data_IF_567101344024
#
_entry.id   IF_567101344024
#
_cell.length_a   1.000
_cell.length_b   1.000
_cell.length_c   1.000
_cell.angle_alpha   90.00
_cell.angle_beta   90.00
_cell.angle_gamma   90.00
#
_symmetry.space_group_name_H-M   'P 1'
#
loop_
_entity.id
_entity.type
_entity.pdbx_description
1 polymer ?
#
# COMPACT_ATOMS: atom_id res chain seq x y z
N UNK A 1 -1.01 3.92 -14.14
CA UNK A 1 -0.45 3.72 -13.21
C UNK A 1 0.72 2.66 -13.22
N UNK A 2 2.14 2.96 -13.06
CA UNK A 2 3.08 1.85 -12.85
C UNK A 2 3.59 2.25 -11.18
N UNK A 3 3.77 0.53 -10.59
CA UNK A 3 3.77 -0.07 -10.22
C UNK A 3 4.99 -1.15 -9.65
N UNK A 4 5.90 -0.75 -8.38
CA UNK A 4 6.78 -1.62 -8.19
C UNK A 4 6.80 -1.64 -6.60
N UNK A 5 6.83 -3.14 -6.72
CA UNK A 5 6.69 -3.84 -5.19
C UNK A 5 7.26 -5.28 -4.91
N UNK A 6 7.85 -5.00 -3.88
CA UNK A 6 8.88 -5.76 -3.39
C UNK A 6 7.54 -7.04 -2.06
N UNK A 7 7.42 -7.97 -2.65
CA UNK A 7 6.70 -9.51 -1.70
C UNK A 7 6.91 -11.05 -1.54
N UNK A 8 6.67 -11.74 -0.10
CA UNK A 8 7.12 -12.51 0.05
C UNK A 8 6.35 -13.69 -0.53
N UNK A 9 7.29 -13.89 -2.52
CA UNK A 9 6.91 -14.73 -2.90
C UNK A 9 6.73 -16.14 -2.19
N UNK A 10 7.59 -16.52 -0.91
CA UNK A 10 7.30 -17.99 -0.45
C UNK A 10 6.00 -18.36 0.41
N UNK A 11 5.31 -17.44 0.76
CA UNK A 11 4.36 -17.13 1.74
C UNK A 11 3.07 -17.11 0.25
N UNK A 12 3.16 -15.74 -0.59
CA UNK A 12 2.05 -15.60 -1.57
C UNK A 12 2.89 -15.76 -3.05
N UNK A 13 2.85 -16.73 -3.38
CA UNK A 13 2.92 -17.13 -5.00
C UNK A 13 2.04 -16.34 -6.05
N UNK A 14 2.82 -15.77 -6.58
CA UNK A 14 3.10 -14.36 -7.71
C UNK A 14 3.45 -14.97 -8.85
N UNK A 15 2.50 -15.49 -10.50
CA UNK A 15 2.69 -15.79 -11.87
C UNK A 15 2.91 -14.51 -12.74
N UNK A 16 3.98 -14.97 -13.85
CA UNK A 16 4.03 -13.72 -14.56
C UNK A 16 2.41 -13.57 -15.81
N UNK A 17 1.73 -12.46 -15.46
CA UNK A 17 0.51 -12.50 -16.58
C UNK A 17 -0.69 -12.74 -15.26
N UNK A 18 -0.90 -12.82 -14.35
CA UNK A 18 -1.52 -13.30 -12.95
C UNK A 18 -2.19 -11.53 -12.56
N UNK A 19 -3.21 -12.07 -12.48
CA UNK A 19 -4.27 -10.70 -12.36
C UNK A 19 -4.44 -11.01 -10.52
N UNK A 20 -4.29 -9.57 -10.00
CA UNK A 20 -4.56 -9.11 -8.94
C UNK A 20 -5.01 -8.17 -8.35
N UNK A 21 -5.70 -8.27 -7.23
CA UNK A 21 -6.47 -6.81 -6.65
C UNK A 21 -5.78 -6.58 -5.66
N UNK A 22 -5.44 -4.72 -5.94
CA UNK A 22 -4.66 -4.43 -4.67
C UNK A 22 -5.77 -3.28 -3.90
N UNK A 23 -5.36 -3.15 -2.24
CA UNK A 23 -5.80 -2.18 -2.19
C UNK A 23 -4.58 -1.76 -0.81
N UNK A 24 -5.18 0.04 -1.09
CA UNK A 24 -3.95 0.62 0.23
C UNK A 24 -4.84 1.34 1.00
N UNK A 25 -4.90 1.04 2.33
CA UNK A 25 -5.59 2.13 2.90
C UNK A 25 -5.11 2.50 4.64
N UNK A 26 -5.73 3.40 5.18
CA UNK A 26 -4.68 3.51 6.47
C UNK A 26 -5.06 3.17 7.53
N UNK A 27 -6.09 2.01 7.75
CA UNK A 27 -6.59 1.01 8.79
C UNK A 27 -7.66 0.27 7.77
N UNK A 28 -7.33 -1.03 8.57
CA UNK A 28 -8.22 -2.16 9.14
C UNK A 28 -9.55 -2.06 9.53
N UNK A 29 -9.82 -1.36 10.18
CA UNK A 29 -11.16 -1.01 10.87
C UNK A 29 -12.32 -0.97 9.89
N UNK A 30 -13.33 -1.99 9.55
CA UNK A 30 -14.75 -1.89 8.32
C UNK A 30 -15.51 -0.42 9.04
N UNK A 31 -15.33 0.21 10.29
CA UNK A 31 -15.70 1.77 10.41
C UNK A 31 -14.32 2.85 9.97
N UNK A 32 -13.56 2.74 9.82
CA UNK A 32 -12.83 3.69 9.51
C UNK A 32 -12.41 4.54 10.54
N UNK A 33 -12.64 3.73 11.68
CA UNK A 33 -11.46 3.96 12.89
C UNK A 33 -10.01 3.89 12.56
N UNK A 34 -8.93 5.04 12.97
CA UNK A 34 -7.66 5.09 12.87
C UNK A 34 -7.31 3.91 13.37
N UNK A 35 -6.10 3.41 12.76
CA UNK A 35 -5.22 1.99 13.06
C UNK A 35 -4.27 2.68 14.68
N UNK A 36 -4.54 1.89 15.63
CA UNK A 36 -3.49 1.90 16.95
C UNK A 36 -2.02 1.04 16.41
N UNK A 37 -1.75 1.23 15.48
CA UNK A 37 -0.54 0.55 15.55
C UNK A 37 -0.21 -0.65 16.31
N UNK A 38 -1.26 -1.51 17.67
CA UNK A 38 -1.25 -2.19 18.29
C UNK A 38 -1.91 -3.72 17.03
N UNK A 39 -1.26 -4.96 16.59
CA UNK A 39 -2.02 -6.39 16.23
C UNK A 39 -2.94 -6.31 17.66
N UNK A 40 -4.12 -5.93 17.44
CA UNK A 40 -5.16 -6.67 19.00
C UNK A 40 -6.04 -8.08 18.14
N UNK A 41 -5.32 -8.77 19.03
CA UNK A 41 -6.27 -10.65 18.74
C UNK A 41 -7.23 -10.69 18.98
N UNK A 42 -8.40 -10.51 18.55
CA UNK A 42 -9.71 -10.97 18.30
C UNK A 42 -10.15 -11.51 17.33
N UNK A 43 -11.12 -11.97 17.32
CA UNK A 43 -12.85 -12.65 16.44
C UNK A 43 -12.99 -11.16 15.72
N UNK A 44 -12.38 -10.47 15.33
CA UNK A 44 -13.51 -9.22 14.82
C UNK A 44 -13.07 -9.35 13.24
N UNK A 45 -13.77 -9.14 12.76
CA UNK A 45 -14.16 -8.84 11.36
C UNK A 45 -13.16 -7.82 10.52
N UNK A 46 -11.91 -7.56 9.73
CA UNK A 46 -11.56 -6.87 9.18
C UNK A 46 -11.45 -6.63 8.21
N UNK A 47 -11.11 -5.63 7.23
CA UNK A 47 -10.79 -5.73 5.93
C UNK A 47 -9.64 -6.89 5.41
N UNK A 48 -9.23 -6.79 6.28
CA UNK A 48 -7.35 -7.86 5.72
C UNK A 48 -8.30 -9.35 5.61
N UNK A 49 -9.60 -9.77 6.58
CA UNK A 49 -10.58 -10.76 5.94
C UNK A 49 -10.75 -10.71 4.81
N UNK A 50 -10.93 -9.95 3.63
CA UNK A 50 -11.29 -9.98 2.06
C UNK A 50 -10.25 -9.83 1.69
N UNK A 51 -8.45 -10.42 2.31
CA UNK A 51 -7.90 -10.21 0.92
C UNK A 51 -6.84 -11.53 1.50
N UNK A 52 -5.89 -12.14 0.76
CA UNK A 52 -4.88 -12.91 0.73
C UNK A 52 -3.77 -12.70 1.26
N UNK A 53 -3.28 -11.65 1.14
CA UNK A 53 -1.97 -11.10 1.44
C UNK A 53 -2.07 -9.81 2.14
N UNK A 54 -1.49 -9.46 3.36
CA UNK A 54 -1.65 -7.78 3.69
C UNK A 54 -0.15 -7.80 4.72
N UNK A 55 0.64 -6.18 4.12
CA UNK A 55 1.41 -5.64 4.22
C UNK A 55 0.97 -4.39 5.70
N UNK A 56 2.08 -4.30 6.35
CA UNK A 56 1.62 -3.22 7.04
C UNK A 56 3.03 -2.54 6.87
N UNK A 57 2.95 -0.79 6.89
CA UNK A 57 4.30 -0.59 6.50
C UNK A 57 3.90 1.03 6.37
N UNK A 58 4.73 1.88 6.07
CA UNK A 58 4.76 3.47 6.33
C UNK A 58 5.33 4.27 5.25
N UNK A 59 4.62 5.43 4.92
CA UNK A 59 4.75 6.28 3.41
C UNK A 59 6.27 6.90 4.11
N UNK A 60 7.39 6.58 3.43
CA UNK A 60 8.42 7.34 4.05
C UNK A 60 9.02 8.67 2.38
N UNK A 61 8.23 8.73 1.58
CA UNK A 61 8.67 9.42 0.43
C UNK A 61 7.50 9.62 -0.59
N UNK A 62 7.02 11.04 -0.80
CA UNK A 62 6.28 11.25 -2.03
C UNK A 62 7.08 12.70 -2.60
N UNK A 63 7.20 12.61 -3.73
CA UNK A 63 7.70 13.31 -4.82
C UNK A 63 6.78 13.69 -5.77
N UNK A 64 6.48 15.16 -6.15
CA UNK A 64 6.13 15.52 -7.39
C UNK A 64 6.74 15.57 -8.64
N UNK A 65 5.83 15.11 -9.79
CA UNK A 65 6.74 15.69 -10.74
C UNK A 65 7.15 17.06 -11.21
N UNK A 66 8.19 16.48 -11.92
CA UNK A 66 8.44 18.00 -12.73
C UNK A 66 8.00 17.86 -13.86
N UNK A 67 8.31 19.64 -14.14
CA UNK A 67 7.60 20.28 -15.57
C UNK A 67 8.40 19.39 -16.90
N UNK A 68 9.20 18.61 -16.55
CA UNK A 68 9.46 17.34 -17.77
C UNK A 68 8.99 16.04 -17.37
N UNK A 69 8.53 15.72 -16.35
CA UNK A 69 8.05 14.20 -16.34
C UNK A 69 7.08 14.57 -15.12
N UNK A 70 5.29 15.34 -15.64
CA UNK A 70 5.05 15.69 -14.02
C UNK A 70 4.16 14.68 -13.52
N UNK A 71 4.52 12.95 -13.79
CA UNK A 71 4.07 12.32 -12.51
C UNK A 71 4.58 12.55 -11.49
N UNK A 72 3.86 12.35 -10.33
CA UNK A 72 4.31 12.28 -8.85
C UNK A 72 4.70 10.56 -8.60
N UNK A 73 5.54 10.51 -8.17
CA UNK A 73 5.76 9.05 -6.99
C UNK A 73 5.91 8.93 -5.37
N UNK A 74 5.39 7.70 -5.41
CA UNK A 74 4.86 7.47 -3.63
C UNK A 74 5.87 5.93 -3.35
N UNK A 75 6.23 6.55 -1.99
CA UNK A 75 6.98 5.38 -1.82
C UNK A 75 7.07 4.79 -0.29
N UNK A 76 6.72 3.45 0.00
CA UNK A 76 6.36 3.07 1.05
C UNK A 76 7.30 1.96 1.75
N UNK A 77 7.79 1.42 2.89
CA UNK A 77 8.29 0.68 3.26
C UNK A 77 7.47 -0.11 4.19
N UNK A 78 7.48 -1.89 3.76
CA UNK A 78 6.34 -2.70 5.07
C UNK A 78 7.79 -3.37 5.24
N UNK A 79 8.02 -2.98 6.69
CA UNK A 79 9.23 -3.15 7.26
C UNK A 79 10.64 -3.95 6.32
N UNK A 80 11.09 -3.13 5.79
CA UNK A 80 12.30 -3.12 4.82
C UNK A 80 11.59 -3.75 3.57
N UNK A 81 10.55 -4.33 2.78
CA UNK A 81 10.28 -4.72 1.52
C UNK A 81 9.48 -3.50 1.00
N UNK A 82 10.32 -2.45 0.01
CA UNK A 82 9.90 -1.46 -0.79
C UNK A 82 8.52 -1.45 -1.67
N UNK A 83 7.74 -0.28 -1.95
CA UNK A 83 6.57 0.15 -2.76
C UNK A 83 7.43 0.79 -3.35
N UNK A 84 7.09 1.50 -4.82
CA UNK A 84 6.85 2.52 -5.23
C UNK A 84 5.90 2.72 -6.26
N UNK A 85 5.48 3.97 -6.12
CA UNK A 85 4.32 4.20 -7.26
C UNK A 85 3.77 5.39 -7.59
N UNK A 86 3.82 5.09 -9.10
CA UNK A 86 4.26 6.40 -10.53
C UNK A 86 2.90 6.80 -10.71
N UNK A 87 2.32 7.68 -11.17
CA UNK A 87 1.29 7.93 -11.58
C UNK A 87 0.57 9.71 -11.98
N UNK A 88 -0.69 9.97 -11.93
CA UNK A 88 -0.90 11.41 -12.14
C UNK A 88 -1.17 11.91 -10.73
N UNK A 89 -0.58 13.50 -10.28
CA UNK A 89 -0.67 13.41 -9.11
C UNK A 89 -2.08 13.65 -8.78
N UNK A 90 -3.27 13.79 -9.32
CA UNK A 90 -4.66 13.32 -8.98
C UNK A 90 -4.91 12.37 -8.07
N UNK A 91 -3.89 11.11 -7.97
CA UNK A 91 -4.28 10.20 -7.69
C UNK A 91 -3.89 9.49 -5.89
N UNK A 92 -2.84 10.88 -6.30
CA UNK A 92 -1.92 11.05 -4.81
C UNK A 92 -2.77 11.99 -3.81
N UNK A 93 -3.08 12.37 -4.15
CA UNK A 93 -4.18 13.47 -3.44
C UNK A 93 -4.56 13.34 -1.95
N UNK A 94 -4.46 11.95 -1.59
CA UNK A 94 -4.47 11.81 0.05
C UNK A 94 -3.61 10.69 0.43
N UNK A 95 -2.32 10.81 0.00
CA UNK A 95 -1.40 10.44 0.46
C UNK A 95 -0.70 11.63 0.81
N UNK A 96 -0.19 11.22 2.64
CA UNK A 96 0.17 11.97 3.28
C UNK A 96 1.45 11.13 4.07
N UNK A 97 2.78 11.92 4.10
CA UNK A 97 3.72 10.94 5.28
C UNK A 97 3.73 11.11 6.50
N UNK A 98 3.68 9.51 6.71
CA UNK A 98 3.57 9.51 8.36
C UNK A 98 4.40 9.50 9.31
#
# INVERSE_FOLDING_TARGET
>A
MFMHVDVNSEVYPMREGEKFSMALTSTINLDGTPDTSYFTQGNRKTLADEYEYVMQGKLFKISEGSKRDPKAEVSASFGGLLMMLKGEASQFKNFELD
#
